data_IF_464727893021
#
_entry.id   IF_464727893021
#
_cell.length_a   1.000
_cell.length_b   1.000
_cell.length_c   1.000
_cell.angle_alpha   90.00
_cell.angle_beta   90.00
_cell.angle_gamma   90.00
#
_symmetry.space_group_name_H-M   'P 1'
#
loop_
_entity.id
_entity.type
_entity.pdbx_description
1 polymer ?
#
# COMPACT_ATOMS: atom_id res chain seq x y z
N UNK A 1 65.16 25.17 -70.67
CA UNK A 1 66.62 24.69 -69.94
C UNK A 1 66.26 24.02 -69.02
N UNK A 2 66.96 22.64 -68.70
CA UNK A 2 67.39 21.53 -67.48
C UNK A 2 66.75 22.36 -66.07
N UNK A 3 65.64 21.28 -65.50
CA UNK A 3 66.08 20.30 -64.39
C UNK A 3 66.97 21.03 -62.82
N UNK A 4 66.53 20.46 -62.34
CA UNK A 4 67.18 20.41 -61.05
C UNK A 4 66.16 19.99 -59.71
N UNK A 5 65.91 18.95 -59.23
CA UNK A 5 64.97 18.23 -58.62
C UNK A 5 66.39 18.72 -57.01
N UNK A 6 65.80 18.54 -55.70
CA UNK A 6 65.84 17.66 -54.79
C UNK A 6 65.21 17.38 -53.44
N UNK A 7 65.07 16.42 -53.47
CA UNK A 7 64.48 16.01 -51.95
C UNK A 7 63.87 16.75 -50.57
N UNK A 8 62.58 16.24 -50.27
CA UNK A 8 62.06 16.88 -49.03
C UNK A 8 62.22 15.66 -48.39
N UNK A 9 62.38 15.37 -47.28
CA UNK A 9 63.04 14.75 -46.65
C UNK A 9 61.49 13.95 -46.20
N UNK A 10 60.65 12.53 -46.05
CA UNK A 10 59.72 12.10 -45.78
C UNK A 10 60.01 11.60 -44.37
N UNK A 11 59.45 12.20 -43.38
CA UNK A 11 59.53 11.62 -42.14
C UNK A 11 58.54 12.21 -40.82
N UNK A 12 57.20 12.90 -41.07
CA UNK A 12 56.66 13.92 -40.50
C UNK A 12 55.15 13.52 -39.89
N UNK A 13 54.46 13.05 -41.02
CA UNK A 13 53.10 12.67 -41.16
C UNK A 13 51.88 11.80 -40.57
N UNK A 14 53.30 10.04 -40.55
CA UNK A 14 53.26 9.34 -40.21
C UNK A 14 53.30 9.02 -38.59
N UNK A 15 54.72 9.94 -38.05
CA UNK A 15 54.52 9.89 -36.22
C UNK A 15 53.13 11.04 -36.17
N UNK A 16 52.85 11.76 -37.09
CA UNK A 16 51.97 12.77 -36.34
C UNK A 16 50.57 11.87 -35.88
N UNK A 17 50.51 11.11 -37.00
CA UNK A 17 48.92 10.44 -36.81
C UNK A 17 48.89 9.20 -35.70
N UNK A 18 50.47 8.28 -35.31
CA UNK A 18 50.17 7.80 -34.23
C UNK A 18 50.21 8.85 -33.21
N UNK A 19 50.48 9.61 -33.38
CA UNK A 19 50.45 10.43 -31.67
C UNK A 19 49.38 11.12 -31.59
N UNK A 20 48.36 11.09 -32.83
CA UNK A 20 46.96 11.67 -32.57
C UNK A 20 46.03 10.55 -31.93
N UNK A 21 46.53 9.13 -32.05
CA UNK A 21 45.71 8.12 -31.56
C UNK A 21 45.98 7.85 -30.28
N UNK A 22 46.57 8.54 -29.96
CA UNK A 22 46.55 8.29 -28.03
C UNK A 22 45.71 9.57 -27.53
N UNK A 23 44.99 9.99 -27.68
CA UNK A 23 43.79 10.32 -26.70
C UNK A 23 43.65 9.03 -25.71
N UNK A 24 44.53 9.53 -24.36
CA UNK A 24 43.86 8.58 -23.03
C UNK A 24 42.29 8.16 -23.22
N UNK A 25 42.15 6.93 -23.11
CA UNK A 25 41.00 6.44 -23.02
C UNK A 25 40.85 6.24 -21.50
N UNK A 26 40.40 7.52 -21.07
CA UNK A 26 39.88 7.53 -19.70
C UNK A 26 38.77 6.97 -20.27
N UNK A 27 38.61 5.98 -18.89
CA UNK A 27 37.15 5.46 -18.95
C UNK A 27 36.12 5.88 -18.20
N UNK A 28 35.43 7.18 -19.40
CA UNK A 28 34.43 7.54 -18.99
C UNK A 28 33.26 6.50 -19.52
N UNK A 29 33.17 6.61 -18.10
CA UNK A 29 31.71 5.62 -17.87
C UNK A 29 30.81 6.20 -18.96
N UNK A 30 30.12 5.96 -19.85
CA UNK A 30 29.11 6.43 -20.89
C UNK A 30 28.34 6.59 -20.14
N UNK A 31 27.80 7.69 -19.01
CA UNK A 31 26.87 8.35 -18.38
C UNK A 31 26.02 8.64 -19.36
N UNK A 32 24.29 8.15 -19.30
CA UNK A 32 24.00 8.26 -20.17
C UNK A 32 23.39 10.08 -19.94
N UNK A 33 23.24 10.57 -18.48
CA UNK A 33 23.13 11.70 -18.19
C UNK A 33 23.88 12.87 -18.51
N UNK A 34 25.04 12.35 -18.81
CA UNK A 34 26.15 13.70 -19.43
C UNK A 34 25.49 13.83 -21.22
N UNK A 35 25.12 12.63 -21.71
CA UNK A 35 25.05 13.33 -23.51
C UNK A 35 23.22 13.82 -23.05
N UNK A 36 22.47 14.16 -21.94
CA UNK A 36 21.38 15.01 -21.52
C UNK A 36 21.96 16.90 -21.05
N UNK A 37 23.40 17.10 -21.11
CA UNK A 37 23.81 18.37 -20.61
C UNK A 37 23.70 19.07 -21.98
N UNK A 38 22.75 20.02 -21.81
CA UNK A 38 23.04 20.95 -22.71
C UNK A 38 21.73 20.86 -23.93
N UNK A 39 21.58 19.59 -23.74
CA UNK A 39 20.05 18.96 -24.73
C UNK A 39 18.60 20.17 -23.65
N UNK A 40 17.65 20.91 -24.72
CA UNK A 40 16.59 21.21 -23.83
C UNK A 40 16.02 20.53 -24.39
N UNK A 41 15.54 19.69 -23.58
CA UNK A 41 14.41 18.89 -23.84
C UNK A 41 13.07 19.31 -23.43
N UNK A 42 12.79 19.56 -24.70
CA UNK A 42 11.35 20.33 -24.76
C UNK A 42 10.33 20.10 -24.05
N UNK A 43 9.44 20.29 -22.95
CA UNK A 43 8.50 19.58 -22.21
C UNK A 43 7.63 19.14 -23.67
N UNK A 44 7.16 17.76 -23.07
CA UNK A 44 6.00 17.26 -24.40
C UNK A 44 5.03 18.39 -24.17
N UNK A 45 4.09 18.57 -25.12
CA UNK A 45 3.42 19.90 -24.69
C UNK A 45 2.01 19.34 -23.79
N UNK A 46 1.41 20.24 -23.25
CA UNK A 46 0.17 19.44 -22.83
C UNK A 46 -0.98 18.56 -23.75
N UNK A 47 -0.93 17.42 -23.55
CA UNK A 47 -2.54 17.25 -24.42
C UNK A 47 -3.03 18.51 -24.79
N UNK A 48 -3.26 18.57 -26.26
CA UNK A 48 -3.87 19.84 -26.77
C UNK A 48 -3.49 21.18 -26.98
N UNK A 49 -2.02 20.82 -27.19
CA UNK A 49 -1.36 22.04 -27.79
C UNK A 49 -2.41 22.62 -29.00
N UNK A 50 -2.83 23.93 -29.01
CA UNK A 50 -3.41 24.07 -30.14
C UNK A 50 -2.16 24.84 -31.23
N UNK A 51 -1.14 23.71 -31.20
CA UNK A 51 -0.23 23.80 -32.42
C UNK A 51 -0.60 23.67 -33.68
N UNK A 52 -0.27 24.11 -34.19
CA UNK A 52 -0.71 24.41 -36.26
C UNK A 52 -0.09 23.27 -36.96
N UNK A 53 0.73 21.99 -36.08
CA UNK A 53 1.56 20.86 -36.65
C UNK A 53 0.59 19.80 -36.12
N UNK A 54 0.40 19.22 -37.16
CA UNK A 54 -0.33 18.43 -36.28
C UNK A 54 0.66 16.96 -35.73
N UNK A 55 0.30 17.12 -33.77
CA UNK A 55 0.72 16.17 -33.20
C UNK A 55 0.54 14.50 -33.34
N UNK A 56 1.33 14.35 -34.01
CA UNK A 56 1.22 12.57 -33.95
C UNK A 56 1.79 12.01 -32.51
N UNK A 57 1.27 11.26 -31.98
CA UNK A 57 1.36 10.60 -30.88
C UNK A 57 2.53 9.77 -31.34
N UNK A 58 3.66 9.50 -30.49
CA UNK A 58 4.63 8.73 -30.87
C UNK A 58 4.38 7.30 -30.41
N UNK A 59 3.62 7.20 -29.50
CA UNK A 59 3.00 5.74 -29.23
C UNK A 59 2.48 4.51 -29.85
N UNK A 60 2.35 3.73 -30.08
CA UNK A 60 2.15 2.77 -30.77
C UNK A 60 0.27 2.60 -30.76
N UNK A 61 0.33 2.36 -29.34
CA UNK A 61 -0.58 2.62 -28.43
C UNK A 61 -1.71 3.36 -28.19
N UNK A 62 -1.74 4.86 -28.85
CA UNK A 62 -2.09 5.85 -28.70
C UNK A 62 -2.62 6.15 -30.47
N UNK A 63 -1.76 5.40 -31.24
CA UNK A 63 -2.27 5.71 -32.54
C UNK A 63 -3.70 4.29 -33.01
N UNK A 64 -3.18 3.61 -32.55
CA UNK A 64 -3.74 2.18 -32.81
C UNK A 64 -5.15 2.02 -31.78
N UNK A 65 -5.28 2.40 -30.77
CA UNK A 65 -6.43 2.79 -29.80
C UNK A 65 -7.26 4.09 -29.69
N UNK A 66 -8.16 4.48 -30.10
CA UNK A 66 -8.81 4.97 -30.13
C UNK A 66 -9.21 5.94 -28.64
N UNK A 67 -9.32 7.37 -28.56
CA UNK A 67 -9.47 7.97 -27.07
C UNK A 67 -10.47 7.10 -26.15
N UNK A 68 -11.94 7.09 -26.60
CA UNK A 68 -12.61 6.49 -26.45
C UNK A 68 -12.45 4.90 -26.11
N UNK A 69 -12.09 4.11 -26.52
CA UNK A 69 -12.06 2.92 -26.18
C UNK A 69 -11.03 2.66 -24.93
N UNK A 70 -9.54 3.77 -24.84
CA UNK A 70 -8.75 3.92 -23.97
C UNK A 70 -9.66 4.46 -22.41
N UNK A 71 -10.84 5.06 -22.95
CA UNK A 71 -11.49 6.11 -21.57
C UNK A 71 -12.49 4.67 -21.21
N UNK A 72 -12.51 3.55 -21.99
CA UNK A 72 -13.32 2.95 -21.43
C UNK A 72 -12.95 1.69 -20.70
N UNK A 73 -11.29 1.88 -21.15
CA UNK A 73 -10.51 0.56 -20.45
C UNK A 73 -10.10 1.42 -18.92
N UNK A 74 -9.99 2.70 -18.55
CA UNK A 74 -9.62 3.09 -17.33
C UNK A 74 -10.98 3.53 -16.52
N UNK A 75 -12.55 3.22 -17.11
CA UNK A 75 -13.30 3.17 -16.84
C UNK A 75 -14.00 1.41 -15.92
N UNK A 76 -13.11 0.57 -16.17
CA UNK A 76 -13.18 -0.85 -16.48
C UNK A 76 -12.18 -1.13 -15.18
N UNK A 77 -11.09 -0.31 -14.59
CA UNK A 77 -9.83 -0.55 -13.80
C UNK A 77 -10.45 -0.30 -12.55
N UNK A 78 -9.43 -0.88 -11.55
CA UNK A 78 -9.56 -0.51 -10.42
C UNK A 78 -8.76 0.48 -10.21
N UNK A 79 -9.16 1.25 -8.65
CA UNK A 79 -8.31 2.41 -8.18
C UNK A 79 -6.97 2.13 -8.07
N UNK A 80 -6.53 1.34 -7.73
CA UNK A 80 -5.09 0.67 -8.28
C UNK A 80 -4.51 0.93 -9.47
N UNK A 81 -5.02 -0.07 -10.31
CA UNK A 81 -5.05 -0.11 -11.60
C UNK A 81 -4.57 1.05 -12.64
N UNK A 82 -5.36 2.25 -12.23
CA UNK A 82 -5.92 3.38 -12.20
C UNK A 82 -4.85 4.51 -11.69
N UNK A 83 -4.02 4.02 -10.80
CA UNK A 83 -2.67 4.65 -9.90
C UNK A 83 -1.60 4.11 -10.90
N UNK A 84 -1.77 3.11 -11.07
CA UNK A 84 -0.45 2.73 -11.98
C UNK A 84 -0.45 2.94 -13.69
N UNK A 85 -1.86 3.02 -14.18
CA UNK A 85 -1.68 3.68 -15.31
C UNK A 85 -1.38 5.07 -15.46
N UNK A 86 -1.69 5.76 -14.34
CA UNK A 86 -1.00 7.24 -14.54
C UNK A 86 0.61 7.85 -14.33
N UNK A 87 1.41 6.61 -13.54
CA UNK A 87 2.43 6.58 -13.84
C UNK A 87 3.10 5.87 -15.33
N UNK A 88 2.61 5.97 -16.27
CA UNK A 88 3.01 5.23 -17.44
C UNK A 88 3.54 6.79 -18.80
N UNK A 89 2.22 7.30 -18.67
CA UNK A 89 2.86 8.63 -19.46
C UNK A 89 1.88 9.58 -18.90
N UNK A 90 1.94 11.09 -19.29
CA UNK A 90 1.60 12.10 -19.28
C UNK A 90 0.29 12.13 -20.15
N UNK A 91 -0.09 11.40 -20.94
CA UNK A 91 -1.44 11.55 -21.58
C UNK A 91 -2.45 10.68 -20.29
N UNK A 92 -1.36 9.91 -20.05
CA UNK A 92 -2.64 8.32 -19.12
C UNK A 92 -3.35 9.11 -17.80
N UNK A 93 -1.33 9.84 -16.86
CA UNK A 93 -1.76 10.64 -16.03
C UNK A 93 -3.13 11.75 -15.84
N UNK A 94 -2.87 13.12 -16.97
CA UNK A 94 -4.25 13.79 -17.16
C UNK A 94 -5.38 12.90 -17.09
N UNK A 95 -5.87 11.74 -18.81
CA UNK A 95 -6.90 11.38 -19.07
C UNK A 95 -7.62 10.76 -17.31
N UNK A 96 -6.76 9.98 -16.51
CA UNK A 96 -7.25 9.34 -15.43
C UNK A 96 -7.64 10.18 -14.60
N UNK A 97 -7.29 11.63 -14.25
CA UNK A 97 -8.16 12.92 -13.72
C UNK A 97 -9.17 12.70 -13.93
N UNK A 98 -9.68 13.10 -14.83
CA UNK A 98 -11.21 13.17 -14.89
C UNK A 98 -12.08 12.33 -13.97
N UNK A 99 -13.00 13.27 -13.54
CA UNK A 99 -13.89 12.26 -12.02
C UNK A 99 -14.41 11.57 -13.00
N UNK A 100 -14.85 11.35 -13.57
CA UNK A 100 -16.04 10.07 -14.30
C UNK A 100 -15.28 8.94 -14.03
N UNK A 101 -13.75 8.82 -13.91
CA UNK A 101 -13.40 7.16 -13.62
C UNK A 101 -13.76 6.83 -12.44
N UNK A 102 -13.69 8.02 -11.23
CA UNK A 102 -13.89 7.79 -9.68
C UNK A 102 -14.60 7.42 -8.85
N UNK A 103 -16.26 7.72 -10.23
CA UNK A 103 -17.34 7.37 -10.24
C UNK A 103 -17.91 6.12 -8.73
N UNK A 104 -17.40 5.24 -9.77
CA UNK A 104 -17.84 4.19 -9.49
C UNK A 104 -16.87 2.92 -8.38
N UNK A 105 -15.69 3.90 -8.42
CA UNK A 105 -14.96 3.24 -7.14
C UNK A 105 -15.70 4.18 -5.67
N UNK A 106 -16.01 5.18 -5.92
CA UNK A 106 -17.05 5.88 -4.44
C UNK A 106 -17.65 5.43 -4.33
N UNK A 107 -18.81 4.68 -5.36
CA UNK A 107 -20.05 4.24 -5.08
C UNK A 107 -19.65 2.77 -4.30
N UNK A 108 -18.45 2.15 -4.75
CA UNK A 108 -18.48 0.87 -4.45
C UNK A 108 -18.16 1.07 -2.94
N UNK A 109 -17.04 2.00 -2.74
CA UNK A 109 -16.19 2.21 -1.32
C UNK A 109 -16.86 2.47 -0.43
N UNK A 110 -18.14 3.54 -0.53
CA UNK A 110 -19.34 3.86 0.24
C UNK A 110 -20.73 3.35 -0.07
N UNK A 111 -20.77 2.32 -0.14
CA UNK A 111 -21.90 1.47 -0.45
C UNK A 111 -22.77 1.31 0.59
N UNK A 112 -22.13 1.64 1.92
CA UNK A 112 -23.24 1.39 2.81
C UNK A 112 -23.84 2.89 3.25
N UNK A 113 -23.34 3.98 2.90
CA UNK A 113 -23.65 5.63 2.94
C UNK A 113 -25.25 4.81 2.19
N UNK A 114 -25.44 4.32 1.00
CA UNK A 114 -26.13 4.47 0.19
C UNK A 114 -25.84 5.68 -0.99
N UNK A 115 -26.50 5.15 -2.26
CA UNK A 115 -26.32 6.26 -3.00
C UNK A 115 -26.66 7.76 -3.11
N UNK A 116 -27.79 7.72 -2.73
CA UNK A 116 -28.25 8.92 -2.65
C UNK A 116 -27.60 10.33 -1.33
N UNK A 117 -27.07 9.76 -0.46
CA UNK A 117 -26.66 10.39 0.93
C UNK A 117 -25.12 10.81 -0.19
N UNK A 118 -24.75 9.48 -0.53
CA UNK A 118 -23.22 9.87 -1.62
C UNK A 118 -23.02 11.04 -2.35
N UNK A 119 -24.20 11.29 -3.14
CA UNK A 119 -24.38 12.02 -3.98
C UNK A 119 -24.70 13.58 -3.46
N UNK A 120 -25.24 13.77 -2.16
CA UNK A 120 -25.71 15.02 -1.58
C UNK A 120 -23.93 15.10 -0.82
N UNK A 121 -23.23 14.34 -0.11
CA UNK A 121 -22.00 14.45 -0.21
C UNK A 121 -21.21 14.76 -1.00
N UNK A 122 -20.91 14.33 -2.01
CA UNK A 122 -20.39 14.48 -2.77
C UNK A 122 -20.53 16.31 -3.62
N UNK A 123 -21.76 16.82 -3.64
CA UNK A 123 -22.21 18.08 -3.99
C UNK A 123 -21.47 19.20 -2.85
N UNK A 124 -21.81 18.93 -1.53
CA UNK A 124 -22.19 19.03 -0.63
C UNK A 124 -20.34 19.45 -0.10
N UNK A 125 -19.32 18.78 0.18
CA UNK A 125 -18.12 18.72 0.33
C UNK A 125 -17.14 18.45 -0.46
N UNK A 126 -17.41 18.51 -1.83
CA UNK A 126 -16.52 17.97 -2.62
C UNK A 126 -16.59 18.58 -3.83
N UNK A 127 -17.31 19.71 -4.04
CA UNK A 127 -17.53 20.73 -5.04
C UNK A 127 -17.98 19.44 -6.65
N UNK A 128 -19.02 18.71 -6.49
CA UNK A 128 -19.17 17.24 -7.50
C UNK A 128 -18.28 16.70 -7.72
N UNK A 129 -16.77 16.65 -7.32
CA UNK A 129 -16.03 15.78 -8.02
C UNK A 129 -15.82 14.76 -7.52
N UNK A 130 -15.67 13.84 -8.12
CA UNK A 130 -16.14 12.10 -7.72
C UNK A 130 -14.36 11.81 -7.43
N UNK A 131 -13.23 12.40 -7.92
CA UNK A 131 -12.16 12.18 -7.96
C UNK A 131 -11.35 12.70 -6.74
N UNK A 132 -12.00 14.40 -6.30
CA UNK A 132 -11.74 14.47 -5.14
C UNK A 132 -11.79 14.13 -3.91
N UNK A 133 -13.46 13.70 -4.01
CA UNK A 133 -13.92 12.90 -2.99
C UNK A 133 -13.11 11.62 -2.65
N UNK A 134 -12.91 10.73 -3.45
CA UNK A 134 -11.57 9.77 -3.84
C UNK A 134 -10.84 9.86 -3.12
N UNK A 135 -9.84 11.09 -3.27
CA UNK A 135 -8.53 11.35 -2.72
C UNK A 135 -9.06 11.32 -1.02
N UNK A 136 -9.75 12.49 -0.99
CA UNK A 136 -10.04 13.34 0.47
C UNK A 136 -10.71 12.49 1.23
N UNK A 137 -12.06 11.45 1.40
CA UNK A 137 -12.72 10.89 1.94
C UNK A 137 -12.17 9.74 2.55
N UNK A 138 -12.00 9.66 3.87
CA UNK A 138 -11.51 8.30 4.46
C UNK A 138 -12.03 7.20 3.59
N UNK A 139 -11.64 6.01 3.41
CA UNK A 139 -11.90 4.53 3.21
C UNK A 139 -11.05 3.73 3.91
N UNK A 140 -11.69 2.58 4.23
CA UNK A 140 -10.67 1.37 4.56
C UNK A 140 -10.49 0.61 3.30
N UNK A 141 -9.30 -0.08 3.03
CA UNK A 141 -9.31 -1.02 2.06
C UNK A 141 -9.59 -2.20 2.04
N UNK A 142 -9.97 -2.71 0.87
CA UNK A 142 -10.46 -4.07 0.60
C UNK A 142 -9.65 -4.94 0.00
N UNK A 143 -9.49 -4.44 -1.09
CA UNK A 143 -8.14 -5.16 -1.63
C UNK A 143 -7.06 -5.73 -1.43
N UNK A 144 -6.73 -5.93 -0.08
CA UNK A 144 -5.62 -6.39 0.34
C UNK A 144 -5.56 -6.76 1.96
N UNK A 145 -4.57 -6.69 2.81
CA UNK A 145 -3.96 -6.96 4.05
C UNK A 145 -3.71 -5.86 4.98
N UNK A 146 -4.53 -5.44 5.83
CA UNK A 146 -3.72 -4.77 6.85
C UNK A 146 -2.35 -5.49 8.23
N UNK A 147 -1.32 -5.38 8.11
CA UNK A 147 -0.32 -6.05 8.23
C UNK A 147 0.86 -5.28 9.68
N UNK A 148 0.52 -5.53 10.63
CA UNK A 148 1.05 -4.81 11.70
C UNK A 148 2.70 -5.83 12.30
N UNK A 149 3.99 -5.85 11.87
CA UNK A 149 4.89 -6.22 12.39
C UNK A 149 5.63 -6.19 13.08
N UNK A 150 5.48 -7.19 14.55
CA UNK A 150 5.99 -6.73 15.59
C UNK A 150 7.12 -7.55 15.97
N UNK A 151 8.60 -6.86 16.90
CA UNK A 151 9.56 -7.96 17.03
C UNK A 151 9.63 -7.32 18.71
N UNK A 152 10.23 -8.40 19.66
CA UNK A 152 10.34 -8.06 20.71
C UNK A 152 11.57 -9.55 21.32
N UNK A 153 12.17 -8.90 22.37
CA UNK A 153 13.53 -10.15 22.44
C UNK A 153 12.73 -10.92 23.92
N UNK A 154 13.11 -11.85 23.65
CA UNK A 154 12.74 -13.29 25.13
C UNK A 154 14.28 -13.56 25.07
N UNK A 155 14.31 -13.74 26.68
CA UNK A 155 15.49 -14.74 26.64
C UNK A 155 15.56 -15.83 26.70
N UNK A 156 16.77 -16.64 26.19
CA UNK A 156 16.79 -18.03 25.82
C UNK A 156 17.29 -18.55 27.41
N UNK A 157 17.02 -20.20 27.12
CA UNK A 157 17.86 -20.48 28.76
C UNK A 157 19.25 -20.79 28.35
N UNK A 158 19.90 -19.82 29.86
CA UNK A 158 21.13 -19.85 29.57
C UNK A 158 21.49 -21.21 30.36
N UNK A 159 22.36 -22.35 29.22
CA UNK A 159 23.06 -23.35 30.12
C UNK A 159 24.33 -23.00 30.84
N UNK A 160 25.36 -22.41 30.43
CA UNK A 160 26.70 -21.80 30.84
C UNK A 160 26.44 -20.21 31.08
N UNK A 161 27.03 -19.86 32.27
CA UNK A 161 27.09 -18.43 32.86
C UNK A 161 28.44 -17.48 32.19
N UNK A 162 28.33 -17.54 31.33
CA UNK A 162 29.21 -16.95 30.10
C UNK A 162 28.11 -15.85 29.27
N UNK A 163 27.58 -16.32 28.48
CA UNK A 163 26.73 -16.17 27.60
C UNK A 163 24.98 -16.15 27.97
N UNK A 164 24.23 -15.25 27.67
CA UNK A 164 22.57 -14.97 27.79
C UNK A 164 22.23 -14.94 26.80
N UNK A 165 21.76 -16.25 26.00
CA UNK A 165 21.19 -16.20 24.56
C UNK A 165 20.11 -15.20 24.81
N UNK A 166 19.60 -14.67 23.47
CA UNK A 166 18.47 -13.55 23.47
C UNK A 166 17.88 -14.41 22.05
N UNK A 167 16.38 -14.54 21.54
CA UNK A 167 15.72 -14.46 20.46
C UNK A 167 15.10 -13.69 20.15
N UNK A 168 14.93 -13.04 19.46
CA UNK A 168 14.24 -11.91 18.61
C UNK A 168 13.27 -12.65 18.47
N UNK A 169 11.74 -12.32 18.67
CA UNK A 169 10.76 -13.28 18.30
C UNK A 169 9.79 -12.34 17.16
N UNK A 170 9.96 -12.56 16.29
CA UNK A 170 8.66 -11.59 15.38
C UNK A 170 7.40 -12.37 14.81
N UNK A 171 6.36 -11.70 15.15
CA UNK A 171 4.73 -11.82 14.78
C UNK A 171 4.37 -11.05 13.98
N UNK A 172 3.12 -11.10 13.75
CA UNK A 172 2.24 -10.66 12.92
C UNK A 172 0.97 -10.21 13.12
N UNK A 173 0.28 -9.23 13.14
CA UNK A 173 -1.55 -9.15 13.00
C UNK A 173 -1.43 -9.16 12.19
N UNK A 174 -3.11 -9.20 11.33
CA UNK A 174 -3.49 -9.45 10.05
C UNK A 174 -4.85 -8.55 10.30
N UNK A 175 -5.20 -7.73 9.45
CA UNK A 175 -6.65 -7.66 9.71
C UNK A 175 -7.06 -7.67 8.06
N UNK A 176 -8.41 -8.11 7.67
CA UNK A 176 -8.64 -7.70 6.27
C UNK A 176 -10.32 -7.28 6.34
N UNK A 177 -10.57 -6.52 5.89
CA UNK A 177 -11.35 -5.41 6.03
C UNK A 177 -12.72 -5.85 4.96
N UNK A 178 -13.86 -5.98 4.67
CA UNK A 178 -14.82 -6.05 4.09
C UNK A 178 -16.03 -4.95 3.96
N UNK A 179 -16.24 -4.62 2.70
CA UNK A 179 -17.16 -3.74 2.36
C UNK A 179 -18.64 -4.44 2.88
N UNK A 180 -18.83 -4.94 3.79
CA UNK A 180 -19.90 -5.24 5.15
C UNK A 180 -20.35 -4.89 6.31
N UNK A 181 -18.91 -4.67 6.42
CA UNK A 181 -18.87 -3.93 7.93
C UNK A 181 -18.43 -5.08 8.27
N UNK A 182 -17.87 -6.43 7.91
CA UNK A 182 -17.50 -7.37 8.75
C UNK A 182 -15.45 -7.62 8.48
N UNK A 183 -14.89 -8.22 9.43
CA UNK A 183 -13.52 -7.84 9.21
C UNK A 183 -12.88 -9.70 9.58
N UNK A 184 -11.99 -10.17 9.44
CA UNK A 184 -10.81 -11.12 9.50
C UNK A 184 -9.66 -10.76 10.77
N UNK A 185 -9.51 -10.90 11.62
CA UNK A 185 -8.36 -10.99 12.44
C UNK A 185 -7.60 -12.29 12.15
N UNK A 186 -6.28 -12.11 12.39
CA UNK A 186 -5.21 -13.40 12.78
C UNK A 186 -4.18 -12.75 13.31
N UNK A 187 -3.56 -13.22 14.45
CA UNK A 187 -2.29 -13.35 14.83
C UNK A 187 -0.90 -14.45 14.67
N UNK A 188 -0.32 -14.18 13.96
CA UNK A 188 0.33 -15.56 13.69
C UNK A 188 2.14 -15.19 13.42
N UNK A 189 3.19 -15.75 13.68
CA UNK A 189 4.58 -15.61 12.85
C UNK A 189 4.80 -16.15 11.54
N UNK A 190 3.48 -16.30 10.62
CA UNK A 190 3.82 -16.71 9.47
C UNK A 190 3.85 -15.52 8.43
N UNK A 191 4.62 -15.79 7.32
CA UNK A 191 4.69 -15.01 6.77
C UNK A 191 3.22 -14.30 5.94
N UNK A 192 3.12 -12.99 4.74
CA UNK A 192 1.87 -12.65 4.36
C UNK A 192 1.76 -13.35 3.51
N UNK A 193 2.26 -13.63 2.81
CA UNK A 193 2.24 -14.76 1.44
C UNK A 193 1.42 -16.45 1.85
N UNK A 194 1.77 -16.86 2.75
CA UNK A 194 1.28 -17.89 3.77
C UNK A 194 -0.02 -17.36 4.19
N UNK A 195 -0.07 -16.32 4.79
CA UNK A 195 -1.74 -16.44 5.46
C UNK A 195 -2.71 -15.51 4.92
N UNK A 196 -2.30 -14.77 3.47
CA UNK A 196 -3.48 -14.39 2.59
C UNK A 196 -4.35 -15.75 2.48
N UNK A 197 -3.61 -16.94 1.87
CA UNK A 197 -4.48 -18.46 1.48
C UNK A 197 -5.90 -18.64 2.57
N UNK A 198 -5.41 -17.98 4.03
CA UNK A 198 -6.12 -18.55 5.15
C UNK A 198 -7.29 -16.95 5.70
N UNK A 199 -7.35 -16.03 4.96
CA UNK A 199 -7.65 -14.78 5.37
C UNK A 199 -8.75 -14.30 4.44
N UNK A 200 -9.77 -15.24 4.34
CA UNK A 200 -10.76 -15.32 3.38
C UNK A 200 -12.17 -15.82 4.26
N UNK A 201 -13.60 -15.53 3.84
CA UNK A 201 -15.16 -15.79 4.66
C UNK A 201 -15.03 -17.80 4.57
N UNK A 202 -14.68 -18.17 4.19
CA UNK A 202 -14.53 -19.73 4.04
C UNK A 202 -13.25 -20.17 5.11
N UNK A 203 -12.23 -19.60 5.78
CA UNK A 203 -11.55 -19.88 6.48
C UNK A 203 -12.10 -20.34 7.94
N UNK A 204 -11.42 -21.48 8.30
CA UNK A 204 -11.97 -21.68 10.02
C UNK A 204 -11.17 -21.89 11.29
N UNK A 205 -11.86 -21.25 12.28
CA UNK A 205 -11.52 -21.20 13.50
C UNK A 205 -10.38 -22.25 13.53
N UNK A 206 -10.29 -23.07 13.56
CA UNK A 206 -9.16 -23.91 13.14
C UNK A 206 -7.58 -23.85 12.58
N UNK A 207 -7.49 -22.66 11.49
CA UNK A 207 -6.79 -21.71 11.19
C UNK A 207 -6.13 -20.76 11.75
N UNK A 208 -6.83 -20.28 12.92
CA UNK A 208 -6.73 -19.24 13.94
C UNK A 208 -7.14 -17.99 13.86
N UNK A 209 -8.33 -18.00 12.53
CA UNK A 209 -8.58 -16.76 11.88
C UNK A 209 -10.22 -16.52 12.47
N UNK A 210 -9.88 -15.24 13.27
CA UNK A 210 -11.34 -15.03 14.02
C UNK A 210 -12.13 -13.68 13.23
N UNK A 211 -13.92 -13.67 12.99
CA UNK A 211 -14.38 -12.67 12.55
C UNK A 211 -14.65 -12.01 13.58
N UNK A 212 -14.85 -11.20 13.09
CA UNK A 212 -15.77 -9.92 13.43
C UNK A 212 -16.26 -8.75 12.93
N UNK A 213 -16.74 -7.39 13.40
CA UNK A 213 -17.28 -6.42 12.80
C UNK A 213 -16.37 -4.92 13.11
N UNK A 214 -16.43 -4.60 12.44
CA UNK A 214 -16.40 -3.18 12.48
C UNK A 214 -16.90 -1.91 11.71
N UNK A 215 -17.19 -0.86 12.67
CA UNK A 215 -17.45 0.94 11.89
C UNK A 215 -16.35 1.39 11.92
N UNK A 216 -16.36 2.42 10.78
CA UNK A 216 -15.71 3.49 10.30
C UNK A 216 -16.27 4.97 10.91
N UNK A 217 -15.95 5.46 11.64
CA UNK A 217 -16.45 7.08 11.80
C UNK A 217 -15.09 8.34 11.33
N UNK A 218 -15.48 8.82 10.85
CA UNK A 218 -14.63 9.74 10.01
C UNK A 218 -13.06 8.90 9.48
N UNK A 219 -12.32 9.37 10.62
CA UNK A 219 -10.64 8.68 10.16
C UNK A 219 -10.53 7.59 11.48
N UNK A 220 -11.64 7.32 12.80
CA UNK A 220 -11.34 6.12 13.14
C UNK A 220 -11.98 4.56 12.97
N UNK A 221 -11.54 4.08 13.53
CA UNK A 221 -11.76 2.31 13.16
C UNK A 221 -12.25 1.90 14.51
N UNK A 222 -13.02 1.17 14.90
CA UNK A 222 -13.36 0.89 15.98
C UNK A 222 -14.17 -0.94 15.55
N UNK A 223 -13.23 -1.83 15.87
CA UNK A 223 -13.59 -3.19 15.50
C UNK A 223 -13.88 -4.42 17.13
N UNK A 224 -14.39 -5.17 16.93
CA UNK A 224 -15.02 -6.08 18.05
C UNK A 224 -14.67 -7.68 17.25
N UNK A 225 -14.16 -8.82 18.03
CA UNK A 225 -13.83 -9.89 17.58
C UNK A 225 -14.42 -10.84 19.11
N UNK A 226 -14.60 -11.49 18.77
CA UNK A 226 -15.16 -12.86 19.78
C UNK A 226 -14.45 -13.75 19.88
N UNK A 227 -13.61 -14.36 20.73
CA UNK A 227 -13.20 -15.84 20.94
C UNK A 227 -13.70 -16.38 21.91
N UNK A 228 -13.94 -17.56 21.12
CA UNK A 228 -15.08 -18.87 21.84
C UNK A 228 -13.91 -19.54 22.34
N UNK A 229 -14.50 -20.01 23.81
CA UNK A 229 -13.86 -20.88 24.48
C UNK A 229 -15.15 -20.82 26.21
N UNK A 230 -14.23 -21.79 26.98
CA UNK A 230 -15.06 -22.19 28.20
C UNK A 230 -15.02 -20.13 28.94
N UNK A 231 -14.34 -19.84 28.53
CA UNK A 231 -14.30 -18.18 28.92
C UNK A 231 -14.22 -17.32 27.84
N UNK A 232 -15.55 -16.90 27.23
CA UNK A 232 -15.43 -16.05 25.96
C UNK A 232 -14.81 -14.60 26.55
N UNK A 233 -14.01 -14.70 25.72
CA UNK A 233 -13.53 -12.74 25.69
C UNK A 233 -13.81 -12.33 24.29
N UNK A 234 -14.18 -11.24 24.37
CA UNK A 234 -14.33 -10.00 23.27
C UNK A 234 -12.33 -9.44 23.42
N UNK A 235 -11.98 -9.12 21.93
CA UNK A 235 -10.99 -8.28 21.66
C UNK A 235 -11.73 -7.22 21.03
N UNK A 236 -11.18 -5.52 21.79
CA UNK A 236 -11.52 -4.76 21.08
C UNK A 236 -10.71 -3.68 20.55
N UNK A 237 -10.37 -3.88 19.66
CA UNK A 237 -9.47 -2.81 18.56
C UNK A 237 -9.78 -1.62 18.21
N UNK A 238 -9.50 -0.30 18.65
CA UNK A 238 -9.70 0.90 18.19
C UNK A 238 -8.28 1.28 17.41
N UNK A 239 -8.64 2.06 15.85
CA UNK A 239 -7.15 2.53 14.98
C UNK A 239 -7.30 3.45 14.34
N UNK A 240 -6.66 4.56 13.96
CA UNK A 240 -6.73 5.42 13.55
C UNK A 240 -6.27 5.19 11.82
N UNK A 241 -7.14 5.42 10.79
CA UNK A 241 -6.68 5.19 9.70
C UNK A 241 -5.58 6.75 9.35
N UNK A 242 -4.68 6.33 8.71
CA UNK A 242 -3.46 7.03 7.82
C UNK A 242 -3.71 6.78 7.03
N UNK A 243 -2.71 7.65 6.10
CA UNK A 243 -2.26 7.51 4.85
C UNK A 243 -0.75 7.95 4.28
N UNK A 244 0.26 7.50 3.75
CA UNK A 244 1.55 7.94 3.36
C UNK A 244 1.71 9.11 2.27
N UNK A 245 0.10 8.91 1.57
CA UNK A 245 -0.48 10.27 0.54
C UNK A 245 -1.69 10.16 0.23
N UNK A 246 -2.09 11.57 -0.34
CA UNK A 246 -3.44 12.27 -0.20
C UNK A 246 -4.09 10.77 -0.66
N UNK A 247 -5.40 10.35 -0.20
CA UNK A 247 -6.24 9.22 -0.28
C UNK A 247 -5.79 7.62 -0.84
N UNK A 248 -4.50 7.54 -0.16
CA UNK A 248 -3.60 6.21 -0.19
C UNK A 248 -4.38 5.16 0.67
N UNK A 249 -4.63 5.97 2.44
CA UNK A 249 -5.19 5.10 2.93
C UNK A 249 -4.89 3.70 3.36
N UNK A 250 -3.74 3.56 3.43
CA UNK A 250 -2.61 2.32 3.47
C UNK A 250 -2.06 2.35 4.74
N UNK A 251 -2.46 3.17 5.72
CA UNK A 251 -1.71 3.29 7.54
C UNK A 251 -2.52 2.77 8.15
N UNK A 252 -2.86 2.44 9.43
CA UNK A 252 -3.47 2.60 10.66
C UNK A 252 -2.71 2.84 11.54
N UNK A 253 -3.06 3.48 12.43
CA UNK A 253 -1.68 3.49 13.77
C UNK A 253 -3.42 2.93 14.66
N UNK A 254 -2.36 1.73 15.80
CA UNK A 254 -3.30 1.28 17.03
C UNK A 254 -3.48 2.08 18.11
N UNK A 255 -4.81 2.65 18.35
CA UNK A 255 -4.80 3.30 19.08
C UNK A 255 -4.86 2.41 20.66
N UNK A 256 -5.84 1.57 20.70
CA UNK A 256 -6.04 0.99 21.77
C UNK A 256 -6.45 -0.64 21.06
N UNK A 257 -5.83 -1.36 22.14
CA UNK A 257 -6.46 -2.77 22.26
C UNK A 257 -6.85 -3.57 23.31
N UNK A 258 -7.54 -3.83 23.58
CA UNK A 258 -8.38 -4.36 24.69
C UNK A 258 -9.07 -5.77 25.24
N UNK A 259 -8.75 -6.52 25.72
CA UNK A 259 -9.12 -7.45 25.88
C UNK A 259 -10.19 -7.80 26.89
N UNK A 260 -11.81 -8.27 27.26
CA UNK A 260 -12.08 -7.95 28.20
C UNK A 260 -13.08 -9.28 28.31
N UNK A 261 -13.57 -9.72 29.08
CA UNK A 261 -14.58 -11.15 29.29
C UNK A 261 -15.84 -10.72 29.40
N UNK A 262 -16.77 -11.39 28.62
CA UNK A 262 -18.30 -11.31 28.27
C UNK A 262 -18.51 -12.73 28.88
N UNK A 263 -20.09 -12.38 28.81
CA UNK A 263 -21.21 -13.27 29.67
C UNK A 263 -21.51 -14.19 28.56
N UNK A 264 -21.80 -15.39 29.14
CA UNK A 264 -22.19 -16.65 28.06
C UNK A 264 -23.98 -16.11 27.02
N UNK A 265 -23.95 -15.68 27.78
CA UNK A 265 -25.39 -14.57 27.42
C UNK A 265 -25.30 -13.97 26.35
N UNK A 266 -24.41 -13.11 26.25
CA UNK A 266 -24.11 -12.16 24.99
C UNK A 266 -23.04 -12.81 24.54
N UNK A 267 -22.26 -13.57 24.64
CA UNK A 267 -21.57 -14.55 23.93
C UNK A 267 -22.13 -15.32 22.63
N UNK A 268 -23.37 -15.42 23.35
CA UNK A 268 -24.22 -16.45 21.73
C UNK A 268 -24.85 -15.74 21.12
N UNK A 269 -24.68 -14.44 21.23
CA UNK A 269 -25.48 -13.37 20.34
C UNK A 269 -24.55 -13.82 19.07
N UNK A 270 -25.45 -13.35 17.74
CA UNK A 270 -24.52 -13.64 16.29
C UNK A 270 -23.17 -13.01 16.47
N UNK A 271 -22.21 -14.25 15.70
CA UNK A 271 -20.97 -13.02 15.23
C UNK A 271 -20.93 -11.49 14.45
N UNK A 272 -22.37 -11.40 14.18
CA UNK A 272 -22.37 -10.11 13.36
C UNK A 272 -22.61 -8.97 14.39
N UNK A 273 -23.02 -9.03 16.10
CA UNK A 273 -23.80 -8.13 16.53
C UNK A 273 -22.96 -8.08 17.76
N UNK A 274 -21.32 -8.76 17.67
CA UNK A 274 -20.83 -8.37 18.89
C UNK A 274 -20.15 -7.48 19.07
N UNK A 275 -19.92 -5.84 17.92
CA UNK A 275 -19.41 -4.93 18.25
C UNK A 275 -20.68 -4.24 19.05
N UNK A 276 -22.01 -4.47 18.65
CA UNK A 276 -23.27 -3.47 19.31
C UNK A 276 -23.38 -4.21 20.62
N UNK A 277 -22.61 -5.44 21.13
CA UNK A 277 -22.82 -5.53 22.22
C UNK A 277 -21.78 -4.55 23.76
N UNK A 278 -20.63 -4.49 22.61
CA UNK A 278 -19.46 -3.50 23.41
C UNK A 278 -19.63 -2.55 23.23
N UNK A 279 -20.54 -1.78 22.16
CA UNK A 279 -20.65 -0.31 22.48
C UNK A 279 -21.26 0.30 24.22
N UNK A 280 -20.21 1.18 23.65
CA UNK A 280 -20.37 1.75 24.81
C UNK A 280 -19.50 1.93 26.54
N UNK A 281 -18.88 0.36 25.79
CA UNK A 281 -18.23 0.12 27.09
C UNK A 281 -16.87 0.42 27.46
N UNK A 282 -16.42 0.72 28.55
CA UNK A 282 -14.94 1.44 28.98
C UNK A 282 -13.26 0.45 29.05
N UNK A 283 -12.76 0.91 29.01
CA UNK A 283 -11.21 0.42 28.49
C UNK A 283 -11.04 -0.98 29.94
N UNK A 284 -11.63 -0.36 31.36
CA UNK A 284 -11.25 -1.27 31.77
C UNK A 284 -12.39 -2.08 32.33
N UNK A 285 -13.21 -2.16 31.24
CA UNK A 285 -15.01 -2.95 32.09
C UNK A 285 -14.55 -4.20 31.17
N UNK A 286 -15.07 -5.32 31.96
CA UNK A 286 -15.23 -6.24 31.69
C UNK A 286 -16.43 -7.17 32.23
N UNK A 287 -17.27 -7.78 31.58
CA UNK A 287 -18.43 -8.62 31.87
C UNK A 287 -18.88 -9.37 32.91
N UNK A 288 -17.66 -10.37 32.58
CA UNK A 288 -17.24 -12.07 33.34
C UNK A 288 -15.97 -11.62 34.43
N UNK A 289 -16.62 -11.56 35.88
CA UNK A 289 -15.31 -11.37 36.53
C UNK A 289 -14.24 -12.10 36.82
N UNK A 290 -14.24 -13.50 36.43
CA UNK A 290 -13.25 -14.63 35.47
C UNK A 290 -12.17 -13.67 34.68
N UNK A 291 -12.20 -12.97 34.06
CA UNK A 291 -11.87 -12.83 32.98
C UNK A 291 -11.47 -10.97 32.73
N UNK A 292 -10.72 -10.22 33.81
CA UNK A 292 -10.46 -8.78 33.64
C UNK A 292 -10.39 -8.48 32.25
N UNK A 293 -10.63 -6.92 32.25
CA UNK A 293 -10.24 -6.02 31.05
C UNK A 293 -8.79 -5.69 31.11
N UNK A 294 -8.14 -5.95 29.90
CA UNK A 294 -6.41 -5.73 29.99
C UNK A 294 -6.42 -5.11 28.72
N UNK A 295 -6.04 -4.04 29.21
CA UNK A 295 -5.10 -3.27 28.03
C UNK A 295 -3.93 -3.37 27.38
N UNK A 296 -3.41 -3.53 26.41
CA UNK A 296 -2.49 -4.21 26.12
C UNK A 296 -1.06 -2.86 25.59
N UNK A 297 -0.02 -3.19 26.09
CA UNK A 297 0.89 -1.93 25.76
C UNK A 297 1.95 -2.40 25.11
N UNK A 298 2.12 -3.98 24.91
CA UNK A 298 2.97 -4.39 23.87
C UNK A 298 2.57 -4.60 22.25
N UNK A 299 3.42 -4.74 21.30
CA UNK A 299 2.91 -4.84 19.88
C UNK A 299 1.98 -3.63 19.38
N UNK A 300 2.25 -2.60 19.34
CA UNK A 300 1.19 -1.29 19.23
C UNK A 300 1.31 -0.77 18.01
N UNK A 301 2.53 -1.54 17.17
CA UNK A 301 2.93 -1.35 15.55
C UNK A 301 2.03 -0.80 14.81
N UNK A 302 2.06 -0.03 14.21
CA UNK A 302 0.79 0.98 13.22
C UNK A 302 0.75 -0.33 11.97
N UNK A 303 -0.26 -0.81 11.47
CA UNK A 303 -0.47 -1.64 10.54
C UNK A 303 -0.21 -0.91 9.11
N UNK A 304 0.59 -1.48 7.75
CA UNK A 304 0.90 -1.41 7.08
C UNK A 304 0.23 -2.14 5.83
N UNK A 305 -0.76 -1.32 4.67
CA UNK A 305 -1.84 -1.94 3.86
C UNK A 305 -0.98 -2.41 2.72
N UNK A 306 -1.32 -4.06 2.48
CA UNK A 306 -0.77 -5.10 1.80
C UNK A 306 -1.67 -4.95 0.09
N UNK A 307 -0.94 -5.05 -1.03
CA UNK A 307 -2.68 -5.06 -1.92
C UNK A 307 -2.28 -6.70 -2.42
N UNK A 308 -3.28 -7.21 -2.63
CA UNK A 308 -3.21 -8.39 -3.37
C UNK A 308 -1.96 -9.39 -3.83
N UNK A 309 -2.15 -7.99 -4.98
CA UNK A 309 -1.23 -8.53 -6.00
C UNK A 309 0.33 -8.22 -5.57
N UNK A 310 0.89 -7.56 -4.78
CA UNK A 310 2.05 -7.41 -3.78
C UNK A 310 2.25 -8.10 -2.77
N UNK A 311 1.25 -9.44 -2.44
CA UNK A 311 1.83 -10.18 -1.30
C UNK A 311 2.54 -10.89 -1.78
N UNK A 312 3.06 -11.38 -2.70
CA UNK A 312 4.25 -12.11 -2.51
C UNK A 312 5.91 -11.31 -2.52
N UNK A 313 5.91 -10.18 -2.89
CA UNK A 313 6.95 -9.58 -3.30
C UNK A 313 6.89 -8.46 -2.29
N UNK A 314 6.06 -8.52 -1.09
CA UNK A 314 5.84 -7.72 -0.03
C UNK A 314 7.62 -8.14 0.94
N UNK A 315 8.29 -6.69 1.41
CA UNK A 315 9.36 -6.83 2.02
C UNK A 315 8.88 -7.23 3.57
N UNK A 316 7.54 -7.15 4.19
CA UNK A 316 7.09 -7.86 5.25
C UNK A 316 7.55 -9.58 5.24
N UNK A 317 7.47 -10.19 4.45
CA UNK A 317 8.16 -11.25 4.08
C UNK A 317 10.01 -11.58 4.04
N UNK A 318 10.32 -10.78 4.42
CA UNK A 318 11.57 -10.43 4.88
C UNK A 318 11.71 -11.51 6.37
N UNK A 319 12.88 -12.52 6.48
CA UNK A 319 12.79 -12.75 7.66
C UNK A 319 13.64 -11.58 8.93
N UNK A 320 13.33 -12.29 9.93
CA UNK A 320 14.40 -11.55 11.13
C UNK A 320 15.69 -10.87 10.87
N UNK A 321 17.11 -11.87 10.24
CA UNK A 321 18.13 -11.80 9.59
C UNK A 321 18.34 -10.78 8.59
N UNK A 322 16.78 -10.57 8.06
CA UNK A 322 17.33 -9.50 6.85
C UNK A 322 16.54 -7.91 6.88
N UNK A 323 15.49 -7.79 8.09
CA UNK A 323 14.88 -6.59 8.61
C UNK A 323 14.44 -7.11 10.29
N UNK A 324 15.47 -6.46 10.99
CA UNK A 324 14.86 -6.85 12.52
C UNK A 324 14.05 -5.64 13.57
N UNK A 325 14.18 -4.68 12.08
CA UNK A 325 13.48 -3.40 12.55
C UNK A 325 12.29 -3.12 11.44
N UNK A 326 11.22 -2.61 11.59
CA UNK A 326 10.52 -2.43 10.53
C UNK A 326 9.62 -0.95 10.41
N UNK A 327 9.99 0.32 9.77
CA UNK A 327 9.46 1.29 10.19
C UNK A 327 8.17 1.33 9.22
N UNK A 328 6.90 1.69 9.98
CA UNK A 328 6.03 1.40 8.87
C UNK A 328 5.52 2.62 8.18
N UNK A 329 6.30 4.09 8.31
CA UNK A 329 6.53 4.73 7.78
C UNK A 329 5.09 5.67 8.19
#
# INVERSE_FOLDING_TARGET
MASGSDFALASSSELESILRLKTVDYFVTRRPWLDLYGIKVRPVAPFGSISRKPYVDSALIHRCLPDELLFEVFARMTPYDMGKASCVCRKWKYTIRNPVFWRHACLKAWQFSGVVENYKILQSKYDGSWRKMWLLRPRLRTDGLYVSRNTYIRAGVAEWKITNPVHVVCYFRYIRFFPSGRFLYKNSSQKVKDVVKCMNFRSSKAECVFGGNYTLSDDKVEAAVLYPGLRPTVLRIRLRLRGTATGANNRMDLISLVTSGVNSSEASAPEEDILGVVDGWQDDETHNPDVPAVSHKRGMAPFVFVPFEEVEASVLNLPVEKMDYYVPG
#
